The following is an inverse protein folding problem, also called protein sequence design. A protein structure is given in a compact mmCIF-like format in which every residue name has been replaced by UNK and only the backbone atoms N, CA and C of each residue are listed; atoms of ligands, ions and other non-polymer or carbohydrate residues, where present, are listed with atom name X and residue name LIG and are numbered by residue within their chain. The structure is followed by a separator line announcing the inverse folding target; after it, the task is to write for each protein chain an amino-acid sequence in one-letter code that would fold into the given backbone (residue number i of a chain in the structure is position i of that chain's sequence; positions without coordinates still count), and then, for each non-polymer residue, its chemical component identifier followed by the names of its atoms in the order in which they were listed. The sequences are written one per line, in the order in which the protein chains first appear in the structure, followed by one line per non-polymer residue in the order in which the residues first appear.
data_IF_345776386593
#
_entry.id   IF_345776386593
#
_cell.length_a   1.000
_cell.length_b   1.000
_cell.length_c   1.000
_cell.angle_alpha   90.00
_cell.angle_beta   90.00
_cell.angle_gamma   90.00
#
_symmetry.space_group_name_H-M   'P 1'
#
loop_
_entity.id
_entity.type
_entity.pdbx_description
1 polymer ?
#
# COMPACT_ATOMS: atom_id res chain seq x y z
N UNK A 1 16.20 -5.64 -33.50
CA UNK A 1 16.37 -5.62 -32.02
C UNK A 1 14.94 -6.27 -30.61
N UNK A 2 14.68 -7.62 -31.01
CA UNK A 2 13.76 -8.50 -30.11
C UNK A 2 12.86 -7.78 -29.19
N UNK A 3 11.49 -7.60 -29.53
CA UNK A 3 10.83 -7.35 -28.72
C UNK A 3 9.96 -8.07 -27.89
N UNK A 4 10.44 -9.61 -28.72
CA UNK A 4 9.88 -10.44 -27.91
C UNK A 4 10.62 -11.05 -26.39
N UNK A 5 12.08 -10.72 -26.88
CA UNK A 5 12.47 -11.32 -25.22
C UNK A 5 12.27 -10.06 -23.86
N UNK A 6 12.05 -8.64 -24.71
CA UNK A 6 11.86 -7.63 -23.63
C UNK A 6 10.17 -7.19 -22.92
N UNK A 7 9.52 -8.19 -23.80
CA UNK A 7 8.21 -8.14 -23.94
C UNK A 7 8.08 -9.54 -22.79
N UNK A 8 8.77 -10.42 -22.76
CA UNK A 8 8.93 -11.77 -21.49
C UNK A 8 9.19 -11.57 -20.28
N UNK A 9 10.18 -10.54 -20.48
CA UNK A 9 11.11 -10.15 -19.08
C UNK A 9 10.30 -8.98 -18.72
N UNK A 10 9.88 -8.50 -19.44
CA UNK A 10 8.41 -7.41 -18.49
C UNK A 10 7.48 -8.22 -18.17
N UNK A 11 6.68 -8.73 -18.84
CA UNK A 11 5.61 -9.81 -18.14
C UNK A 11 6.18 -10.72 -16.84
N UNK A 12 7.41 -11.24 -16.84
CA UNK A 12 7.89 -12.07 -15.76
C UNK A 12 8.02 -10.65 -14.65
N UNK A 13 8.53 -9.24 -14.89
CA UNK A 13 8.88 -9.08 -13.46
C UNK A 13 7.51 -8.37 -13.24
N UNK A 14 6.93 -7.96 -13.82
CA UNK A 14 5.10 -7.81 -14.01
C UNK A 14 4.72 -8.88 -12.61
N UNK A 15 4.35 -10.25 -13.33
CA UNK A 15 4.20 -11.34 -12.15
C UNK A 15 5.18 -11.22 -11.67
N UNK A 16 6.05 -11.27 -11.09
CA UNK A 16 7.07 -11.13 -10.02
C UNK A 16 6.81 -9.99 -8.87
N UNK A 17 6.27 -9.02 -9.49
CA UNK A 17 5.70 -7.81 -8.55
C UNK A 17 4.59 -8.05 -7.95
N UNK A 18 3.54 -8.31 -8.99
CA UNK A 18 2.09 -8.62 -8.87
C UNK A 18 1.87 -9.78 -7.75
N UNK A 19 2.56 -11.12 -7.84
CA UNK A 19 2.27 -12.04 -7.05
C UNK A 19 3.66 -12.40 -6.51
N UNK A 20 4.34 -12.40 -6.86
CA UNK A 20 5.61 -12.68 -5.74
C UNK A 20 5.88 -12.04 -4.81
N UNK A 21 5.37 -10.65 -4.66
CA UNK A 21 5.34 -9.72 -3.56
C UNK A 21 4.37 -10.12 -2.48
N UNK A 22 3.11 -10.37 -2.94
CA UNK A 22 2.24 -10.81 -1.91
C UNK A 22 2.88 -12.43 -1.70
N UNK A 23 3.41 -13.18 -2.29
CA UNK A 23 3.44 -14.71 -2.24
C UNK A 23 4.78 -14.62 -0.70
N UNK A 24 5.55 -13.60 -1.44
CA UNK A 24 6.83 -13.70 -0.34
C UNK A 24 5.91 -13.10 1.42
N UNK A 25 5.35 -12.10 1.49
CA UNK A 25 4.37 -11.67 2.19
C UNK A 25 3.41 -12.57 3.06
N UNK A 26 2.49 -13.61 2.68
CA UNK A 26 2.26 -14.71 2.63
C UNK A 26 3.25 -15.98 3.79
N UNK A 27 4.28 -16.06 2.89
CA UNK A 27 5.66 -17.20 3.14
C UNK A 27 6.08 -16.60 4.70
N UNK A 28 6.50 -15.09 4.88
CA UNK A 28 6.91 -14.77 5.68
C UNK A 28 5.97 -14.46 7.12
N UNK A 29 4.50 -14.20 6.67
CA UNK A 29 3.46 -14.24 7.95
C UNK A 29 3.09 -15.85 8.54
N UNK A 30 3.04 -16.79 7.30
CA UNK A 30 3.56 -18.02 7.46
C UNK A 30 4.12 -18.68 8.59
N UNK A 31 5.73 -18.24 8.16
CA UNK A 31 6.77 -18.48 8.73
C UNK A 31 6.92 -18.17 10.23
N UNK A 32 6.71 -16.92 10.44
CA UNK A 32 6.19 -16.41 11.76
C UNK A 32 4.97 -16.88 12.41
N UNK A 33 4.64 -17.71 12.48
CA UNK A 33 3.18 -18.33 13.11
C UNK A 33 1.97 -17.36 12.83
N UNK A 34 1.73 -16.66 12.21
CA UNK A 34 1.05 -15.64 12.05
C UNK A 34 0.04 -15.56 10.66
N UNK A 35 -0.50 -17.20 10.57
CA UNK A 35 -1.07 -17.66 9.67
C UNK A 35 -2.47 -17.35 9.76
N UNK A 36 -2.86 -16.85 10.97
CA UNK A 36 -4.78 -16.26 10.41
C UNK A 36 -4.79 -14.96 10.08
N UNK A 37 -3.86 -14.13 9.86
CA UNK A 37 -3.59 -13.10 9.28
C UNK A 37 -2.93 -12.93 7.86
N UNK A 38 -2.97 -14.43 7.06
CA UNK A 38 -2.28 -14.44 5.45
C UNK A 38 -3.20 -14.00 4.79
N UNK A 39 -4.07 -13.53 4.86
CA UNK A 39 -5.09 -13.38 4.18
C UNK A 39 -5.02 -11.78 3.62
N UNK A 40 -3.75 -10.72 4.44
CA UNK A 40 -3.92 -9.30 4.04
C UNK A 40 -2.88 -9.55 2.96
N UNK A 41 -1.88 -10.74 2.50
CA UNK A 41 -1.10 -10.58 2.01
C UNK A 41 -1.05 -9.87 0.33
N UNK A 42 -2.52 -10.33 -0.30
CA UNK A 42 -2.58 -10.00 -1.43
C UNK A 42 -3.14 -8.37 -2.13
N UNK A 43 -3.37 -7.99 -0.47
CA UNK A 43 -3.59 -6.55 -0.14
C UNK A 43 -2.39 -5.58 -0.35
N UNK A 44 -0.95 -6.34 -0.52
CA UNK A 44 0.10 -5.42 -0.83
C UNK A 44 0.35 -4.78 -2.01
N UNK A 45 -0.24 -5.34 -3.30
CA UNK A 45 -0.22 -5.11 -4.80
C UNK A 45 -1.76 -4.75 -5.15
N UNK A 46 -2.87 -4.97 -4.20
CA UNK A 46 -3.89 -4.48 -4.37
C UNK A 46 -4.05 -3.18 -5.10
N UNK A 47 -5.31 -2.27 -5.15
CA UNK A 47 -5.24 -1.02 -5.76
C UNK A 47 -5.14 -0.71 -5.04
N UNK A 48 -4.72 0.71 -5.35
CA UNK A 48 -3.85 1.89 -4.07
C UNK A 48 -4.61 2.36 -2.64
N UNK A 49 -6.04 2.67 -2.82
CA UNK A 49 -6.50 2.70 -1.53
C UNK A 49 -6.30 1.33 -0.68
N UNK A 50 -6.47 0.26 -1.15
CA UNK A 50 -6.56 -0.88 -0.34
C UNK A 50 -4.93 -0.93 0.18
N UNK A 51 -3.85 -0.95 -0.97
CA UNK A 51 -2.82 -1.00 -0.39
C UNK A 51 -2.24 0.19 0.67
N UNK A 52 -3.10 1.57 0.58
CA UNK A 52 -2.28 1.97 1.37
C UNK A 52 -2.78 1.81 2.64
N UNK A 53 -4.26 1.22 2.70
CA UNK A 53 -4.71 0.69 4.09
C UNK A 53 -3.94 -0.27 4.42
N UNK A 54 -3.50 -1.24 4.09
CA UNK A 54 -2.41 -2.25 4.19
C UNK A 54 -1.54 -1.86 4.69
N UNK A 55 -0.68 -0.67 4.21
CA UNK A 55 0.72 0.28 5.01
C UNK A 55 0.21 0.72 6.25
N UNK A 56 -0.07 1.35 6.31
CA UNK A 56 -0.85 2.43 7.20
C UNK A 56 -1.45 0.90 8.65
N UNK A 57 -2.07 -0.11 8.47
CA UNK A 57 -2.11 -0.74 9.44
C UNK A 57 -0.61 -1.11 10.07
N UNK A 58 0.32 -1.28 9.59
CA UNK A 58 1.70 -1.19 10.06
C UNK A 58 2.67 -0.65 10.82
N UNK A 59 2.29 0.63 9.92
CA UNK A 59 2.86 1.95 10.59
C UNK A 59 2.39 2.43 11.98
N UNK A 60 0.41 2.10 12.30
CA UNK A 60 0.14 2.66 13.30
C UNK A 60 0.36 1.63 14.54
N UNK A 61 0.52 0.54 14.30
CA UNK A 61 0.37 -0.25 15.11
C UNK A 61 1.74 0.01 15.90
N UNK A 62 3.33 -0.02 15.38
CA UNK A 62 4.13 -0.63 15.66
C UNK A 62 5.21 0.71 16.08
N UNK A 63 4.93 1.78 15.90
CA UNK A 63 6.02 3.34 15.64
C UNK A 63 5.51 3.63 17.66
N UNK A 64 7.12 3.50 18.09
CA UNK A 64 7.66 3.86 19.70
C UNK A 64 8.28 5.42 19.20
N UNK A 65 8.71 5.97 18.13
CA UNK A 65 8.92 7.08 17.60
C UNK A 65 8.51 7.97 16.61
N UNK A 66 7.91 9.02 17.07
CA UNK A 66 7.72 10.19 16.06
C UNK A 66 8.51 10.61 14.74
N UNK A 67 10.13 10.42 15.05
CA UNK A 67 11.01 10.68 13.65
C UNK A 67 10.92 9.22 12.95
N UNK A 68 11.15 7.97 13.87
CA UNK A 68 10.86 6.77 12.87
C UNK A 68 9.79 6.85 12.03
N UNK A 69 8.13 7.20 12.82
CA UNK A 69 7.31 7.56 12.21
C UNK A 69 6.97 8.14 11.01
N UNK A 70 7.68 9.46 11.00
CA UNK A 70 8.13 10.19 9.73
C UNK A 70 9.04 10.06 8.59
N UNK A 71 9.82 8.54 9.22
CA UNK A 71 10.71 8.09 8.33
C UNK A 71 10.48 7.21 7.46
N UNK A 72 9.64 5.99 8.18
CA UNK A 72 8.53 5.27 7.38
C UNK A 72 7.88 5.62 6.63
N UNK A 73 7.17 6.53 6.99
CA UNK A 73 5.97 7.45 6.45
C UNK A 73 6.31 7.62 4.42
N UNK A 74 7.68 8.28 4.72
CA UNK A 74 8.52 9.24 3.40
C UNK A 74 8.85 7.54 2.89
N UNK A 75 9.22 6.63 3.46
CA UNK A 75 9.47 5.44 2.53
C UNK A 75 8.67 4.75 1.89
N UNK A 76 7.68 4.93 2.57
CA UNK A 76 5.86 4.12 2.03
C UNK A 76 5.58 4.84 1.45
N UNK A 77 5.15 6.13 1.36
CA UNK A 77 5.13 6.81 0.03
C UNK A 77 6.08 6.62 -1.33
N UNK A 78 7.63 6.94 -1.20
CA UNK A 78 8.46 6.14 -1.96
C UNK A 78 8.09 4.74 -2.67
N UNK A 79 7.75 4.10 -2.05
CA UNK A 79 7.52 2.58 -2.29
C UNK A 79 6.47 2.37 -2.77
N UNK A 80 5.50 3.13 -2.66
CA UNK A 80 4.22 2.90 -2.63
C UNK A 80 3.92 3.52 -4.47
N UNK A 81 4.79 4.74 -4.19
CA UNK A 81 4.48 5.41 -5.81
C UNK A 81 5.09 4.76 -6.59
N UNK A 82 6.86 4.39 -6.45
CA UNK A 82 7.39 3.44 -7.20
C UNK A 82 6.77 2.47 -7.67
N UNK A 83 6.19 1.46 -6.72
CA UNK A 83 5.59 0.05 -7.10
C UNK A 83 4.25 0.37 -7.84
N UNK A 84 3.42 1.15 -7.54
CA UNK A 84 1.93 1.46 -8.20
C UNK A 84 2.23 1.93 -9.84
N UNK A 85 3.51 2.63 -9.99
CA UNK A 85 3.80 3.26 -11.54
C UNK A 85 4.54 2.30 -12.17
N UNK A 86 5.20 1.21 -11.26
CA UNK A 86 5.75 -0.08 -12.32
C UNK A 86 4.68 -0.95 -12.41
N UNK A 87 3.81 -1.44 -11.67
CA UNK A 87 2.45 -2.00 -12.26
C UNK A 87 2.18 -1.52 -13.42
N UNK A 88 1.58 -0.20 -13.18
CA UNK A 88 1.34 0.82 -14.03
C UNK A 88 1.79 0.32 -16.03
N UNK A 89 3.25 1.00 -15.85
CA UNK A 89 4.22 0.70 -16.80
C UNK A 89 4.18 -0.18 -17.35
N UNK A 90 4.22 -1.52 -16.41
CA UNK A 90 5.00 -2.83 -16.61
C UNK A 90 3.40 -3.50 -17.46
N UNK A 91 1.89 -3.12 -17.07
CA UNK A 91 0.89 -3.73 -17.77
C UNK A 91 0.50 -2.75 -18.72
N UNK A 92 0.81 -1.79 -19.39
CA UNK A 92 0.10 -1.14 -20.28
C UNK A 92 0.17 -1.58 -21.28
N UNK A 93 -0.81 -1.62 -22.01
CA UNK A 93 -0.80 -2.69 -23.48
C UNK A 93 -0.08 -2.35 -24.61
N UNK A 94 0.37 -2.32 -25.26
CA UNK A 94 0.77 -2.06 -26.68
C UNK A 94 -0.02 -1.81 -27.51
N UNK A 95 0.69 -0.27 -28.12
CA UNK A 95 -0.68 0.46 -29.01
C UNK A 95 -0.98 1.55 -28.60
N UNK A 96 -1.51 1.91 -27.40
CA UNK A 96 -1.71 3.39 -26.45
C UNK A 96 -0.81 4.29 -26.38
N UNK A 97 -0.66 5.59 -26.74
CA UNK A 97 0.38 6.22 -26.29
C UNK A 97 0.71 6.19 -25.18
N UNK A 98 1.99 5.68 -24.47
CA UNK A 98 1.95 5.68 -22.69
C UNK A 98 2.51 6.86 -22.32
N UNK A 99 1.49 7.55 -21.29
CA UNK A 99 1.89 8.71 -20.51
C UNK A 99 3.86 8.81 -20.22
N UNK A 100 3.36 9.82 -20.24
CA UNK A 100 5.47 9.81 -19.86
C UNK A 100 5.77 9.95 -18.27
N UNK A 101 6.88 8.78 -17.63
CA UNK A 101 6.78 8.41 -16.62
C UNK A 101 6.96 9.75 -15.90
N UNK A 102 7.45 10.93 -16.11
CA UNK A 102 7.45 12.20 -15.34
C UNK A 102 6.37 13.03 -14.75
N UNK A 103 5.02 12.32 -15.29
CA UNK A 103 3.77 13.00 -15.42
C UNK A 103 3.05 11.75 -14.00
N UNK A 104 3.33 10.40 -14.38
CA UNK A 104 2.88 9.23 -13.75
C UNK A 104 3.36 9.70 -11.92
N UNK A 105 4.68 9.96 -12.36
CA UNK A 105 4.77 9.89 -10.69
C UNK A 105 5.01 11.11 -9.74
N UNK A 106 4.36 12.31 -9.94
CA UNK A 106 4.03 12.99 -9.12
C UNK A 106 2.67 13.18 -8.71
N UNK A 107 2.12 12.72 -9.72
CA UNK A 107 0.38 12.62 -9.94
C UNK A 107 0.03 11.33 -8.61
N UNK A 108 1.19 10.40 -8.93
CA UNK A 108 0.57 9.31 -8.08
C UNK A 108 1.05 9.74 -6.40
N UNK A 109 1.91 9.73 -6.50
CA UNK A 109 2.80 10.74 -5.02
C UNK A 109 1.38 11.75 -4.79
N UNK A 110 1.27 12.25 -5.40
CA UNK A 110 -0.28 13.23 -4.30
C UNK A 110 -1.13 12.71 -4.13
N UNK A 111 -1.69 11.33 -5.34
CA UNK A 111 -2.56 10.38 -4.91
C UNK A 111 -2.68 9.79 -3.59
N UNK A 112 -1.10 9.24 -3.80
CA UNK A 112 -0.74 8.40 -2.39
C UNK A 112 -0.58 9.19 -0.82
N UNK A 113 -0.47 10.92 -0.84
CA UNK A 113 -0.61 11.51 -0.42
C UNK A 113 -2.09 12.41 0.18
N UNK A 114 -2.81 12.02 -0.65
CA UNK A 114 -4.10 12.67 -0.35
C UNK A 114 -4.81 11.43 0.21
N UNK A 115 -4.74 10.16 -0.10
CA UNK A 115 -4.88 9.23 0.92
C UNK A 115 -4.84 8.92 2.16
N UNK A 116 -3.11 9.21 2.20
CA UNK A 116 -2.58 9.59 3.77
C UNK A 116 -3.68 10.22 4.60
N UNK A 117 -3.65 11.54 3.98
CA UNK A 117 -4.14 13.18 4.34
C UNK A 117 -5.63 12.96 4.75
N UNK A 118 -6.49 12.37 3.66
CA UNK A 118 -7.70 12.34 4.30
C UNK A 118 -8.36 11.47 5.21
N UNK A 119 -7.50 10.09 5.42
CA UNK A 119 -7.83 9.11 6.27
C UNK A 119 -7.48 9.29 7.73
N UNK A 120 -6.07 10.49 7.64
CA UNK A 120 -5.84 11.05 8.98
C UNK A 120 -7.10 11.79 9.65
N UNK A 121 -7.21 12.58 8.76
CA UNK A 121 -8.80 13.77 8.89
C UNK A 121 -9.76 12.87 10.05
N UNK A 122 -10.14 11.48 8.89
CA UNK A 122 -11.41 11.29 9.29
C UNK A 122 -10.56 10.29 10.57
N UNK A 123 -9.40 9.68 10.67
CA UNK A 123 -9.34 9.32 11.92
C UNK A 123 -9.54 10.66 13.41
N UNK A 124 -8.81 11.66 12.61
CA UNK A 124 -9.12 12.99 14.01
C UNK A 124 -10.68 13.24 14.21
N UNK A 125 -11.11 13.13 13.06
CA UNK A 125 -13.03 13.16 13.47
C UNK A 125 -13.46 12.03 14.12
N UNK A 126 -12.96 10.64 13.52
CA UNK A 126 -13.71 9.29 14.28
C UNK A 126 -13.53 9.64 16.37
N UNK A 127 -13.19 10.98 17.13
CA UNK A 127 -13.11 10.64 18.44
C UNK A 127 -14.52 11.48 18.67
N UNK A 128 -15.20 10.98 18.19
CA UNK A 128 -16.46 11.37 19.22
C UNK A 128 -16.50 11.32 20.59
N UNK A 129 -16.60 12.00 21.78
CA UNK A 129 -15.96 11.43 23.32
C UNK A 129 -16.61 10.37 23.80
N UNK A 130 -15.76 9.82 24.46
CA UNK A 130 -15.89 8.71 25.46
C UNK A 130 -17.21 9.22 26.29
N UNK A 131 -18.45 8.46 25.71
CA UNK A 131 -19.76 8.67 26.40
C UNK A 131 -19.51 7.53 27.50
N UNK A 132 -19.42 8.54 28.79
CA UNK A 132 -19.59 7.71 29.91
C UNK A 132 -20.52 6.98 29.63
N UNK A 133 -20.64 5.78 29.91
CA UNK A 133 -21.07 4.47 30.44
C UNK A 133 -21.66 4.94 31.83
N UNK A 134 -22.51 5.93 32.15
CA UNK A 134 -23.37 6.02 33.76
C UNK A 134 -24.17 5.00 33.37
N UNK A 135 -23.84 3.70 34.24
CA UNK A 135 -24.58 2.70 34.43
C UNK A 135 -25.61 3.07 35.62
N UNK A 136 -26.79 3.50 35.06
CA UNK A 136 -28.06 3.37 36.06
C UNK A 136 -27.80 1.80 36.71
N UNK A 137 -27.22 1.95 37.76
CA UNK A 137 -27.73 1.31 39.27
C UNK A 137 -27.79 1.82 40.04
N UNK A 138 -29.37 1.10 40.29
CA UNK A 138 -30.01 1.51 41.61
C UNK A 138 -31.23 2.21 40.86
N UNK A 139 -32.75 2.31 41.59
CA UNK A 139 -32.88 1.13 41.92
C UNK A 139 -34.75 1.09 42.08
#
# INVERSE_FOLDING_TARGET
MDEEPRRRVGAAVLMLLAAGLPAAEAVCLGSAGLSAISGIAPQATASPSFGVHHDLRWMFVYHTSWTAFGVELAMLVVFRTLLNTALVVLAWPPGPARPPRRRLLPANALCVLLLVVLRWKRALQARPGYRSVSQTSGA
#
